data_IF_784286571545
#
_entry.id   IF_784286571545
#
_cell.length_a   1.000
_cell.length_b   1.000
_cell.length_c   1.000
_cell.angle_alpha   90.00
_cell.angle_beta   90.00
_cell.angle_gamma   90.00
#
_symmetry.space_group_name_H-M   'P 1'
#
loop_
_entity.id
_entity.type
_entity.pdbx_description
1 polymer ?
#
# COMPACT_ATOMS: atom_id res chain seq x y z
N UNK A 1 27.90 9.53 -21.91
CA UNK A 1 28.26 8.40 -22.10
C UNK A 1 27.84 7.95 -21.11
N UNK A 2 28.48 7.47 -19.69
CA UNK A 2 27.65 6.57 -18.53
C UNK A 2 26.27 7.37 -18.06
N UNK A 3 26.29 8.72 -17.79
CA UNK A 3 25.15 9.37 -17.18
C UNK A 3 23.74 9.79 -18.55
N UNK A 4 24.16 9.76 -19.64
CA UNK A 4 23.18 9.50 -21.13
C UNK A 4 22.49 8.32 -21.14
N UNK A 5 23.22 7.39 -21.08
CA UNK A 5 22.62 5.61 -20.98
C UNK A 5 21.35 5.48 -19.62
N UNK A 6 21.80 6.07 -18.93
CA UNK A 6 21.46 5.93 -17.08
C UNK A 6 19.80 6.92 -17.29
N UNK A 7 19.87 8.28 -18.22
CA UNK A 7 18.40 9.05 -18.45
C UNK A 7 17.81 8.22 -19.25
N UNK A 8 19.24 7.61 -20.29
CA UNK A 8 17.77 7.10 -21.14
C UNK A 8 16.79 5.36 -21.12
N UNK A 9 17.67 4.64 -20.21
CA UNK A 9 17.23 3.64 -19.33
C UNK A 9 16.02 4.17 -18.56
N UNK A 10 15.78 5.41 -17.59
CA UNK A 10 15.18 5.34 -16.73
C UNK A 10 13.64 6.22 -17.94
N UNK A 11 13.63 7.02 -18.76
CA UNK A 11 13.11 7.55 -19.39
C UNK A 11 12.26 6.07 -20.10
N UNK A 12 12.87 5.01 -20.53
CA UNK A 12 12.44 3.83 -20.98
C UNK A 12 11.66 3.07 -20.39
N UNK A 13 11.77 3.04 -18.89
CA UNK A 13 11.29 2.34 -17.86
C UNK A 13 9.69 3.03 -17.72
N UNK A 14 9.77 4.38 -17.22
CA UNK A 14 9.01 5.56 -17.05
C UNK A 14 8.01 5.69 -17.99
N UNK A 15 6.72 5.97 -17.65
CA UNK A 15 5.24 5.90 -18.22
C UNK A 15 4.55 7.15 -17.60
N UNK A 16 3.85 7.73 -18.78
CA UNK A 16 3.15 8.90 -18.29
C UNK A 16 2.32 8.92 -16.91
N UNK A 17 1.14 7.67 -16.82
CA UNK A 17 0.30 6.98 -16.29
C UNK A 17 1.30 6.93 -14.75
N UNK A 18 2.17 6.96 -14.67
CA UNK A 18 3.52 6.80 -13.39
C UNK A 18 3.16 7.95 -12.58
N UNK A 19 3.59 9.23 -12.79
CA UNK A 19 3.78 10.43 -12.18
C UNK A 19 2.35 10.91 -12.20
N UNK A 20 1.07 10.67 -13.10
CA UNK A 20 0.08 10.68 -12.53
C UNK A 20 -0.04 10.54 -10.71
N UNK A 21 -0.06 8.93 -10.63
CA UNK A 21 -0.33 7.97 -9.67
C UNK A 21 0.06 8.52 -8.31
N UNK A 22 1.40 8.97 -8.48
CA UNK A 22 2.98 9.51 -7.31
C UNK A 22 2.05 10.30 -6.55
N UNK A 23 1.37 11.34 -7.18
CA UNK A 23 0.97 12.88 -7.07
C UNK A 23 -0.33 12.63 -6.14
N UNK A 24 -1.41 11.27 -6.61
CA UNK A 24 -2.70 11.19 -5.31
C UNK A 24 -1.94 10.51 -4.36
N UNK A 25 -1.08 10.21 -3.82
CA UNK A 25 -0.67 9.51 -2.63
C UNK A 25 0.20 10.33 -1.73
N UNK A 26 -0.29 11.67 -1.58
CA UNK A 26 0.70 12.69 -0.85
C UNK A 26 -0.63 13.37 -0.08
N UNK A 27 -1.29 13.17 -0.36
CA UNK A 27 -2.37 13.99 0.59
C UNK A 27 -3.37 13.10 1.90
N UNK A 28 -2.73 12.25 2.39
CA UNK A 28 -3.09 11.67 3.37
C UNK A 28 -3.09 12.03 4.81
N UNK A 29 -4.56 12.42 5.61
CA UNK A 29 -3.83 12.60 7.61
C UNK A 29 -2.87 11.29 8.01
N UNK A 30 -1.68 11.45 8.38
CA UNK A 30 -1.33 10.51 8.95
C UNK A 30 -1.22 10.27 10.31
N UNK A 31 -2.03 11.18 11.01
CA UNK A 31 -2.39 10.80 12.68
C UNK A 31 -2.94 9.41 13.15
N UNK A 32 -3.16 8.53 12.20
CA UNK A 32 -4.52 7.53 12.85
C UNK A 32 -3.09 6.25 12.80
N UNK A 33 -2.18 5.84 12.14
CA UNK A 33 -1.37 4.55 12.67
C UNK A 33 -0.39 4.06 13.03
N UNK A 34 -0.44 4.93 14.71
CA UNK A 34 0.41 5.07 15.43
C UNK A 34 0.38 2.91 16.02
N UNK A 35 -0.56 2.93 16.05
CA UNK A 35 -1.02 1.70 16.25
C UNK A 35 -0.09 0.18 16.12
N UNK A 36 0.14 0.61 14.43
CA UNK A 36 0.87 -0.31 13.44
C UNK A 36 2.16 -0.68 13.98
N UNK A 37 2.89 0.32 14.92
CA UNK A 37 4.13 0.07 15.51
C UNK A 37 4.13 -0.98 16.24
N UNK A 38 2.72 -1.40 17.46
CA UNK A 38 2.76 -2.50 18.20
C UNK A 38 2.13 -3.56 17.45
N UNK A 39 2.17 -4.14 16.56
CA UNK A 39 1.66 -5.04 15.51
C UNK A 39 2.81 -6.01 15.49
N UNK A 40 2.09 -6.98 14.76
CA UNK A 40 2.99 -8.40 14.09
C UNK A 40 3.89 -7.94 12.85
N UNK A 41 3.63 -6.53 12.23
CA UNK A 41 4.50 -6.05 11.46
C UNK A 41 5.45 -5.32 11.81
N UNK A 42 5.96 -5.58 13.26
CA UNK A 42 7.38 -4.94 13.93
C UNK A 42 7.84 -6.01 14.07
N UNK A 43 7.18 -7.46 14.10
CA UNK A 43 8.09 -8.36 14.09
C UNK A 43 8.60 -8.96 13.12
N UNK A 44 7.78 -8.69 12.30
CA UNK A 44 7.85 -9.66 10.47
C UNK A 44 9.07 -8.37 10.16
N UNK A 45 9.16 -6.94 9.92
CA UNK A 45 10.18 -5.84 9.61
C UNK A 45 11.70 -6.34 10.10
N UNK A 46 11.59 -6.90 11.93
CA UNK A 46 12.57 -7.04 12.18
C UNK A 46 13.34 -9.27 12.38
N UNK A 47 12.28 -9.47 11.19
CA UNK A 47 12.01 -11.30 11.29
C UNK A 47 13.27 -11.77 9.66
N UNK A 48 13.19 -12.57 9.54
CA UNK A 48 14.26 -13.56 8.26
C UNK A 48 12.94 -13.71 7.27
N UNK A 49 11.21 -13.62 8.03
CA UNK A 49 10.85 -13.57 7.38
C UNK A 49 10.36 -12.50 5.51
N UNK A 50 10.09 -13.34 4.54
CA UNK A 50 10.18 -12.78 3.60
C UNK A 50 8.61 -11.81 3.16
N UNK A 51 7.71 -12.59 3.15
CA UNK A 51 6.17 -12.27 2.77
C UNK A 51 5.60 -11.38 3.76
N UNK A 52 4.54 -10.43 3.72
CA UNK A 52 3.73 -9.54 4.82
C UNK A 52 2.34 -9.27 4.30
N UNK A 53 0.90 -10.04 4.49
CA UNK A 53 0.54 -9.62 4.12
C UNK A 53 -1.29 -8.78 4.74
N UNK A 54 -1.35 -7.59 4.86
CA UNK A 54 -2.76 -6.32 5.02
C UNK A 54 -3.37 -6.83 4.21
N UNK A 55 -4.46 -7.46 4.98
CA UNK A 55 -5.78 -7.52 4.45
C UNK A 55 -6.86 -6.38 4.79
N UNK A 56 -8.06 -6.52 4.26
CA UNK A 56 -8.88 -5.36 4.92
C UNK A 56 -10.25 -5.33 3.94
N UNK A 57 -11.40 -4.94 4.87
CA UNK A 57 -12.27 -4.35 4.07
C UNK A 57 -12.21 -3.10 2.82
N UNK A 58 -13.26 -2.70 1.70
CA UNK A 58 -12.74 -2.05 1.13
C UNK A 58 -13.13 -0.76 2.07
N UNK A 59 -12.51 0.39 1.48
CA UNK A 59 -12.33 1.68 2.68
C UNK A 59 -12.00 1.83 3.95
N UNK A 60 -11.25 0.82 4.50
CA UNK A 60 -10.58 0.72 5.90
C UNK A 60 -9.42 1.31 6.08
N UNK A 61 -8.70 2.32 4.25
CA UNK A 61 -7.55 2.71 4.57
C UNK A 61 -5.91 2.32 4.38
N UNK A 62 -6.31 1.46 3.69
CA UNK A 62 -5.14 0.29 3.51
C UNK A 62 -3.97 0.93 2.62
N UNK A 63 -4.50 1.47 1.30
CA UNK A 63 -3.51 2.13 0.84
C UNK A 63 -2.93 3.31 1.21
N UNK A 64 -3.64 3.94 2.27
CA UNK A 64 -3.15 5.09 2.92
C UNK A 64 -2.50 4.56 3.81
N UNK A 65 -2.83 3.83 4.72
CA UNK A 65 -1.61 2.57 5.70
C UNK A 65 -0.22 2.71 4.98
N UNK A 66 -0.26 1.81 3.73
CA UNK A 66 0.73 1.50 2.99
C UNK A 66 1.61 2.54 2.71
N UNK A 67 0.86 3.75 1.72
CA UNK A 67 1.65 4.86 1.43
C UNK A 67 2.67 5.30 3.04
N UNK A 68 1.64 5.45 3.92
CA UNK A 68 2.36 5.54 5.60
C UNK A 68 3.58 4.97 5.67
N UNK A 69 3.82 3.56 5.50
CA UNK A 69 4.92 2.93 6.05
C UNK A 69 5.92 3.07 4.74
N UNK A 70 5.30 2.80 3.88
CA UNK A 70 6.58 3.42 2.69
C UNK A 70 7.76 4.93 2.60
N UNK A 71 6.77 5.74 3.76
CA UNK A 71 7.63 6.83 3.51
C UNK A 71 7.61 7.35 5.09
N UNK A 72 7.67 6.43 6.05
CA UNK A 72 7.33 6.50 7.36
C UNK A 72 9.25 6.30 7.84
N UNK A 73 9.75 6.82 8.58
CA UNK A 73 11.50 6.71 8.73
C UNK A 73 11.50 5.71 10.13
N UNK A 74 10.08 5.49 10.64
CA UNK A 74 9.82 4.38 11.79
C UNK A 74 10.14 2.65 11.40
N UNK A 75 9.48 2.70 9.81
CA UNK A 75 10.06 1.28 8.87
C UNK A 75 11.28 1.11 8.54
N UNK A 76 12.52 1.87 8.18
CA UNK A 76 13.45 1.86 8.29
C UNK A 76 14.43 1.35 9.48
N UNK A 77 13.84 2.16 10.47
CA UNK A 77 14.31 1.79 11.82
C UNK A 77 13.99 0.36 12.63
N UNK A 78 13.00 -0.17 12.01
CA UNK A 78 12.27 -1.46 12.84
C UNK A 78 13.02 -2.90 11.63
N UNK A 79 13.43 -2.26 10.25
CA UNK A 79 13.65 -3.25 9.95
C UNK A 79 14.98 -3.64 10.29
N UNK A 80 15.46 -5.11 9.43
CA UNK A 80 16.31 -5.68 10.51
C UNK A 80 17.15 -5.62 10.45
N UNK A 81 18.42 -4.86 11.68
CA UNK A 81 19.71 -4.16 11.60
C UNK A 81 20.62 -4.66 12.12
N UNK A 82 20.87 -6.11 12.06
CA UNK A 82 21.79 -7.51 12.00
C UNK A 82 22.21 -7.33 10.71
N UNK A 83 21.77 -6.77 9.49
CA UNK A 83 22.12 -6.80 8.38
C UNK A 83 23.28 -5.80 7.98
N UNK A 84 24.38 -6.20 7.41
CA UNK A 84 25.24 -5.25 7.34
C UNK A 84 25.30 -4.38 6.67
N UNK A 85 23.85 -4.32 5.65
CA UNK A 85 23.58 -3.60 4.42
C UNK A 85 22.68 -2.79 4.61
N UNK A 86 22.51 -1.32 3.96
CA UNK A 86 21.84 -0.43 4.25
C UNK A 86 19.91 -1.34 3.52
N UNK A 87 19.21 -0.44 3.71
CA UNK A 87 17.83 -0.86 3.12
C UNK A 87 17.37 0.19 2.61
N UNK A 88 17.10 -0.38 1.29
CA UNK A 88 16.15 0.52 0.46
C UNK A 88 14.27 0.41 0.36
N UNK A 89 13.43 1.15 -0.17
CA UNK A 89 12.29 1.02 -0.26
C UNK A 89 11.63 1.08 -1.50
N UNK A 90 10.99 0.67 -2.11
CA UNK A 90 10.27 0.43 -3.23
C UNK A 90 9.16 -0.36 -3.41
N UNK A 91 7.84 0.92 -3.95
CA UNK A 91 6.80 0.61 -3.75
C UNK A 91 5.44 0.43 -5.13
N UNK A 92 4.59 -0.07 -5.37
CA UNK A 92 3.72 -0.12 -6.34
C UNK A 92 2.19 -0.24 -5.78
N UNK A 93 1.24 0.11 -6.52
CA UNK A 93 0.02 0.26 -6.15
C UNK A 93 -0.83 -0.14 -7.70
N UNK A 94 -2.02 -1.03 -7.55
CA UNK A 94 -2.61 -1.26 -8.70
C UNK A 94 -4.08 -0.06 -8.21
N UNK A 95 -4.22 0.72 -9.08
CA UNK A 95 -5.61 1.07 -9.21
C UNK A 95 -6.07 0.96 -10.07
N UNK A 96 -7.89 0.77 -9.70
CA UNK A 96 -8.77 0.02 -11.06
C UNK A 96 -9.26 1.63 -11.03
N UNK A 97 -9.20 2.40 -11.17
CA UNK A 97 -9.48 3.62 -11.93
C UNK A 97 -8.49 4.23 -12.33
N UNK A 98 -7.34 3.61 -12.96
CA UNK A 98 -6.25 4.26 -13.38
C UNK A 98 -6.66 3.98 -15.15
N UNK A 99 -7.68 2.85 -15.03
CA UNK A 99 -8.18 3.02 -16.59
C UNK A 99 -7.57 1.59 -17.16
N UNK A 100 -7.36 1.14 -18.58
CA UNK A 100 -7.10 -0.13 -19.49
C UNK A 100 -5.64 1.15 -19.54
N UNK A 101 -4.31 0.33 -19.54
CA UNK A 101 -2.86 0.96 -19.69
C UNK A 101 -1.71 0.36 -18.96
N UNK A 102 -0.88 0.44 -18.96
CA UNK A 102 0.48 0.27 -18.72
C UNK A 102 0.34 0.23 -16.81
N UNK A 103 -0.59 1.63 -16.66
CA UNK A 103 -0.56 1.44 -15.26
C UNK A 103 -1.07 0.33 -14.34
N UNK A 104 -2.07 -0.57 -14.85
CA UNK A 104 -3.00 -1.17 -13.86
C UNK A 104 -2.60 -2.87 -14.57
N UNK A 105 -0.92 -2.70 -14.57
CA UNK A 105 -0.91 -3.88 -14.91
C UNK A 105 0.75 -4.92 -14.45
N UNK A 106 1.25 -6.17 -14.75
CA UNK A 106 1.99 -6.54 -14.21
C UNK A 106 3.30 -5.82 -15.02
N UNK A 107 3.50 -5.54 -16.41
CA UNK A 107 3.99 -4.68 -17.22
C UNK A 107 4.38 -3.41 -16.30
N UNK A 108 3.48 -2.32 -15.25
CA UNK A 108 3.45 -1.53 -14.34
C UNK A 108 4.05 -1.72 -13.39
N UNK A 109 3.90 -2.46 -12.90
CA UNK A 109 4.64 -3.32 -11.79
C UNK A 109 6.11 -3.44 -11.71
N UNK A 110 6.29 -4.37 -12.81
CA UNK A 110 7.82 -4.51 -13.42
C UNK A 110 8.38 -3.41 -13.40
N UNK A 111 8.30 -2.39 -14.34
CA UNK A 111 8.54 -1.38 -14.57
C UNK A 111 9.16 -0.76 -13.76
N UNK A 112 7.87 -0.01 -12.81
CA UNK A 112 8.09 0.95 -11.86
C UNK A 112 8.82 0.15 -10.51
N UNK A 113 8.97 -1.12 -10.20
CA UNK A 113 9.93 -1.39 -9.44
C UNK A 113 11.11 -1.34 -9.83
N UNK A 114 11.43 -1.93 -11.22
CA UNK A 114 12.64 -1.75 -11.76
C UNK A 114 13.22 -0.02 -11.77
N UNK A 115 12.36 0.39 -12.17
CA UNK A 115 12.68 2.01 -12.20
C UNK A 115 12.93 2.50 -10.67
N UNK A 116 12.28 2.49 -9.61
CA UNK A 116 12.82 2.75 -8.28
C UNK A 116 13.77 1.79 -7.97
N UNK A 117 14.24 0.47 -7.99
CA UNK A 117 15.58 0.00 -7.65
C UNK A 117 16.81 0.64 -8.41
N UNK A 118 16.55 0.90 -9.80
CA UNK A 118 18.07 1.60 -10.07
C UNK A 118 18.00 2.95 -9.60
N UNK A 119 16.89 3.69 -9.33
CA UNK A 119 17.32 5.20 -9.34
C UNK A 119 17.56 5.09 -8.02
N UNK A 120 17.23 4.64 -6.64
CA UNK A 120 17.45 4.26 -5.44
C UNK A 120 19.28 4.36 -4.96
N UNK A 121 19.31 2.90 -5.76
CA UNK A 121 21.06 2.26 -5.97
C UNK A 121 21.70 2.36 -7.47
N UNK A 122 22.15 3.50 -7.37
CA UNK A 122 22.47 4.32 -8.89
C UNK A 122 23.55 3.28 -9.72
N UNK A 123 24.30 2.59 -8.31
CA UNK A 123 25.04 0.97 -8.91
C UNK A 123 24.47 0.20 -9.58
N UNK A 124 23.21 -0.10 -9.38
CA UNK A 124 22.68 -1.41 -10.26
C UNK A 124 22.38 -0.86 -11.52
N UNK A 125 22.40 0.62 -12.33
CA UNK A 125 22.18 1.02 -13.57
C UNK A 125 22.77 -0.02 -14.43
N UNK A 126 24.14 0.51 -14.40
CA UNK A 126 24.81 -0.46 -15.51
C UNK A 126 24.91 -1.76 -15.37
N UNK A 127 24.65 -2.36 -14.38
CA UNK A 127 24.39 -3.95 -14.29
C UNK A 127 23.14 -4.30 -15.14
N UNK A 128 22.08 -3.82 -14.75
CA UNK A 128 20.70 -3.96 -15.44
C UNK A 128 20.81 -4.08 -16.88
N UNK A 129 22.11 -2.61 -17.25
CA UNK A 129 21.99 -2.60 -18.82
C UNK A 129 23.16 -3.97 -19.45
N UNK A 130 23.90 -4.25 -18.64
CA UNK A 130 24.96 -5.09 -18.69
C UNK A 130 24.14 -6.45 -18.90
N UNK A 131 23.26 -6.94 -17.56
CA UNK A 131 22.37 -8.23 -17.84
C UNK A 131 21.39 -8.13 -19.07
N UNK A 132 21.03 -6.60 -19.57
CA UNK A 132 19.50 -6.66 -20.84
C UNK A 132 20.63 -6.72 -21.83
N UNK A 133 21.79 -6.35 -21.88
CA UNK A 133 22.82 -6.72 -23.21
C UNK A 133 23.10 -8.02 -23.64
N UNK A 134 23.42 -8.74 -22.59
CA UNK A 134 24.08 -9.77 -22.37
C UNK A 134 23.17 -11.01 -23.21
N UNK A 135 21.89 -11.08 -22.35
CA UNK A 135 20.36 -11.86 -22.42
C UNK A 135 19.74 -11.70 -23.77
N UNK A 136 19.24 -9.94 -24.36
CA UNK A 136 18.43 -9.55 -25.09
C UNK A 136 19.57 -9.10 -25.93
N UNK A 137 20.64 -8.82 -26.02
CA UNK A 137 21.17 -8.20 -27.41
C UNK A 137 21.15 -6.11 -27.21
N UNK A 138 22.13 -5.76 -27.61
CA UNK A 138 21.94 -4.02 -27.54
C UNK A 138 20.99 -3.93 -28.64
N UNK A 139 20.35 -3.98 -29.14
CA UNK A 139 19.36 -3.52 -30.28
C UNK A 139 18.29 -3.67 -29.88
N UNK A 140 17.72 -4.48 -28.17
CA UNK A 140 16.84 -4.47 -27.74
C UNK A 140 17.06 -3.79 -26.32
N UNK A 141 17.84 -3.22 -25.98
CA UNK A 141 18.22 -2.26 -24.95
C UNK A 141 17.20 -2.04 -24.09
N UNK A 142 16.35 -1.43 -24.86
CA UNK A 142 15.80 0.16 -24.63
C UNK A 142 14.25 -0.29 -24.44
N UNK A 143 13.82 -1.89 -25.53
CA UNK A 143 12.74 -2.57 -25.07
C UNK A 143 12.19 -3.29 -24.15
N UNK A 144 10.71 -3.03 -23.52
CA UNK A 144 10.84 -3.60 -22.14
C UNK A 144 9.66 -4.60 -22.16
N UNK A 145 9.31 -6.03 -22.89
CA UNK A 145 8.85 -7.34 -22.74
C UNK A 145 9.02 -7.26 -21.33
N UNK A 146 7.51 -8.54 -20.99
CA UNK A 146 7.04 -8.22 -19.83
C UNK A 146 8.10 -9.49 -19.16
N UNK A 147 8.62 -10.76 -19.91
CA UNK A 147 9.50 -11.35 -19.79
C UNK A 147 11.04 -10.60 -19.47
N UNK A 148 11.46 -10.02 -20.12
CA UNK A 148 13.12 -9.00 -19.91
C UNK A 148 12.62 -8.41 -18.58
N UNK A 149 11.35 -7.30 -18.37
CA UNK A 149 11.40 -6.72 -17.10
C UNK A 149 11.44 -7.56 -15.98
N UNK A 150 10.67 -8.84 -16.05
CA UNK A 150 10.87 -9.85 -14.81
C UNK A 150 12.40 -10.59 -14.35
N UNK A 151 12.76 -10.48 -15.76
CA UNK A 151 14.38 -11.17 -15.77
C UNK A 151 15.14 -10.00 -15.17
N UNK A 152 14.62 -8.53 -16.01
CA UNK A 152 16.21 -7.94 -15.14
C UNK A 152 15.70 -6.86 -13.74
N UNK A 153 14.41 -6.99 -13.24
CA UNK A 153 14.09 -6.89 -12.04
C UNK A 153 14.64 -7.88 -11.07
N UNK A 154 14.66 -9.03 -11.38
CA UNK A 154 15.04 -10.48 -10.64
C UNK A 154 16.55 -10.01 -10.40
N UNK A 155 17.46 -10.05 -11.87
CA UNK A 155 18.98 -10.26 -11.60
C UNK A 155 19.29 -8.70 -10.98
N UNK A 156 18.68 -7.77 -11.25
CA UNK A 156 18.27 -6.62 -10.54
C UNK A 156 18.61 -6.41 -8.72
N UNK A 157 17.50 -7.41 -8.57
CA UNK A 157 17.57 -7.43 -6.71
C UNK A 157 18.59 -8.66 -7.11
N UNK A 158 18.79 -9.77 -7.30
CA UNK A 158 19.69 -10.40 -6.70
C UNK A 158 21.52 -9.67 -6.93
N UNK A 159 21.60 -8.79 -8.00
CA UNK A 159 23.05 -8.07 -7.66
C UNK A 159 23.00 -6.82 -6.90
N UNK A 160 21.40 -6.60 -6.04
CA UNK A 160 21.35 -5.45 -4.48
C UNK A 160 22.58 -5.15 -3.79
N UNK A 161 23.66 -4.60 -3.86
CA UNK A 161 24.54 -3.87 -3.07
C UNK A 161 23.67 -3.58 -1.34
N UNK A 162 22.35 -3.91 -1.09
CA UNK A 162 21.47 -2.99 -0.50
C UNK A 162 20.48 -4.04 -0.06
N UNK A 163 19.53 -4.46 1.10
CA UNK A 163 18.48 -4.94 1.40
C UNK A 163 16.98 -4.02 1.10
N UNK A 164 16.39 -4.84 0.35
CA UNK A 164 15.13 -4.18 -0.27
C UNK A 164 13.75 -5.20 0.36
N UNK A 165 13.11 -3.62 0.72
CA UNK A 165 11.73 -3.59 1.00
C UNK A 165 10.55 -2.85 0.17
N UNK A 166 9.58 -4.15 -0.79
CA UNK A 166 8.77 -3.61 -1.03
C UNK A 166 7.44 -3.76 -1.00
N UNK A 167 6.94 -3.10 -1.31
CA UNK A 167 5.14 -2.69 -0.85
C UNK A 167 4.60 -2.86 -2.11
N UNK A 168 3.42 -3.22 -1.91
CA UNK A 168 2.20 -3.48 -3.10
C UNK A 168 1.20 -3.86 -2.46
N UNK A 169 0.39 -2.58 -3.22
CA UNK A 169 -0.89 -2.22 -2.54
C UNK A 169 -2.14 -2.78 -3.72
N UNK A 170 -3.20 -2.61 -3.62
CA UNK A 170 -4.18 -3.21 -4.20
C UNK A 170 -4.26 -4.36 -5.22
N UNK A 171 -4.20 -5.42 -4.59
CA UNK A 171 -3.75 -6.87 -5.31
C UNK A 171 -5.15 -7.19 -6.13
N UNK A 172 -6.24 -7.09 -5.21
CA UNK A 172 -7.65 -7.30 -5.73
C UNK A 172 -7.67 -5.97 -6.92
N UNK A 173 -7.34 -5.14 -7.04
CA UNK A 173 -7.72 -4.55 -8.09
C UNK A 173 -6.83 -4.79 -9.56
N UNK A 174 -6.06 -5.71 -9.57
CA UNK A 174 -5.24 -6.36 -11.24
C UNK A 174 -6.04 -6.84 -11.71
N UNK A 175 -6.98 -6.74 -12.70
CA UNK A 175 -7.39 -6.92 -14.08
C UNK A 175 -6.72 -7.77 -15.07
N UNK A 176 -5.36 -8.81 -14.65
CA UNK A 176 -4.91 -9.52 -15.70
C UNK A 176 -4.64 -10.83 -15.20
N UNK A 177 -4.08 -11.70 -15.43
CA UNK A 177 -3.69 -13.39 -14.84
C UNK A 177 -3.50 -13.29 -13.27
N UNK A 178 -3.85 -13.07 -12.43
CA UNK A 178 -3.35 -13.68 -11.01
C UNK A 178 -2.30 -14.48 -10.83
N UNK A 179 -2.43 -15.90 -11.46
CA UNK A 179 -1.56 -16.71 -12.00
C UNK A 179 -0.45 -16.18 -11.80
N UNK A 180 0.02 -15.81 -13.01
CA UNK A 180 1.21 -14.49 -13.17
C UNK A 180 1.45 -14.51 -12.09
N UNK A 181 1.04 -13.21 -12.02
CA UNK A 181 1.16 -12.18 -10.65
C UNK A 181 1.68 -12.82 -9.65
N UNK A 182 0.99 -13.63 -8.84
CA UNK A 182 1.85 -14.77 -8.10
C UNK A 182 3.22 -15.59 -7.95
N UNK A 183 3.38 -15.73 -9.47
CA UNK A 183 4.21 -15.80 -10.34
C UNK A 183 5.57 -15.38 -9.62
N UNK A 184 5.52 -14.13 -10.23
CA UNK A 184 6.08 -13.01 -10.12
C UNK A 184 6.35 -12.49 -8.18
N UNK A 185 5.06 -12.91 -8.07
CA UNK A 185 5.68 -12.37 -6.37
C UNK A 185 6.41 -13.53 -5.61
N UNK A 186 6.11 -14.98 -5.96
CA UNK A 186 6.91 -15.78 -5.26
C UNK A 186 8.38 -15.74 -5.82
N UNK A 187 8.64 -15.36 -7.12
CA UNK A 187 9.96 -15.57 -7.91
C UNK A 187 10.98 -14.54 -7.05
N UNK A 188 10.21 -13.11 -6.33
CA UNK A 188 10.95 -12.18 -5.50
C UNK A 188 11.19 -12.69 -4.28
N UNK A 189 10.10 -13.34 -3.86
CA UNK A 189 10.15 -13.54 -2.01
C UNK A 189 10.76 -15.34 -1.96
N UNK A 190 11.23 -15.83 -2.94
CA UNK A 190 11.93 -17.32 -3.14
C UNK A 190 13.63 -16.39 -3.29
N UNK A 191 13.88 -15.20 -3.87
CA UNK A 191 15.05 -14.57 -4.17
C UNK A 191 15.73 -14.00 -2.36
N UNK A 192 14.96 -13.81 -1.20
CA UNK A 192 14.71 -13.54 -0.38
C UNK A 192 15.71 -14.42 0.75
N UNK A 193 15.62 -16.09 0.82
CA UNK A 193 16.31 -17.32 1.41
C UNK A 193 17.99 -17.59 -0.14
N UNK A 194 18.26 -16.99 -0.78
CA UNK A 194 19.53 -17.40 -1.58
C UNK A 194 20.42 -16.03 -1.93
N UNK A 195 19.81 -15.36 -1.13
CA UNK A 195 21.02 -13.78 -1.60
C UNK A 195 21.75 -13.52 0.09
N UNK A 196 22.48 -12.91 -0.53
CA UNK A 196 23.46 -12.49 0.98
C UNK A 196 22.89 -11.25 1.16
N UNK A 197 21.71 -10.60 0.40
CA UNK A 197 20.90 -9.71 1.34
C UNK A 197 19.65 -10.10 1.56
N UNK A 198 18.50 -8.94 2.30
CA UNK A 198 17.10 -9.80 2.83
C UNK A 198 16.56 -8.49 1.22
N UNK A 199 15.57 -9.78 1.21
CA UNK A 199 14.16 -8.96 0.29
C UNK A 199 13.10 -9.05 1.35
N UNK A 200 12.30 -8.19 1.60
CA UNK A 200 10.85 -7.87 2.11
C UNK A 200 9.61 -8.12 1.42
N UNK A 201 9.01 -8.35 1.38
CA UNK A 201 7.72 -8.03 0.28
C UNK A 201 6.28 -8.13 1.53
N UNK A 202 5.80 -6.61 1.41
CA UNK A 202 4.81 -6.33 1.91
C UNK A 202 2.91 -5.90 0.88
N UNK A 203 2.08 -6.62 1.07
CA UNK A 203 1.29 -6.99 -0.25
C UNK A 203 -0.12 -6.37 0.45
N UNK A 204 -0.49 -5.81 0.00
CA UNK A 204 -2.42 -5.56 0.88
C UNK A 204 -3.06 -5.44 -0.37
N UNK A 205 -4.17 -6.03 -0.34
CA UNK A 205 -5.69 -6.59 -0.43
C UNK A 205 -6.73 -6.49 0.24
N UNK A 206 -7.93 -6.69 -0.58
CA UNK A 206 -9.13 -6.95 -0.11
C UNK A 206 -8.97 -8.71 0.23
N UNK A 207 -9.83 -9.25 1.23
CA UNK A 207 -9.74 -10.58 1.41
C UNK A 207 -10.95 -11.71 1.05
N UNK A 208 -10.41 -11.29 -0.74
CA UNK A 208 -11.04 -12.06 -1.59
C UNK A 208 -10.53 -13.25 -1.59
N UNK A 209 -11.85 -14.47 -1.75
CA UNK A 209 -11.47 -15.76 -1.71
C UNK A 209 -9.89 -16.37 -2.21
N UNK A 210 -9.41 -15.78 -3.56
CA UNK A 210 -8.59 -16.36 -3.98
C UNK A 210 -7.04 -15.88 -3.40
N UNK A 211 -7.06 -14.53 -3.07
CA UNK A 211 -6.16 -14.06 -2.24
C UNK A 211 -5.85 -14.59 -0.70
N UNK A 212 -6.86 -14.63 -0.32
CA UNK A 212 -7.04 -15.46 1.10
C UNK A 212 -6.32 -16.90 0.96
N UNK A 213 -6.76 -17.67 0.05
CA UNK A 213 -6.77 -18.46 0.04
C UNK A 213 -4.72 -19.02 -0.16
N UNK A 214 -4.68 -17.89 -0.94
CA UNK A 214 -2.97 -18.72 -1.13
C UNK A 214 -1.93 -17.56 -0.11
N UNK A 215 -2.21 -16.58 0.81
CA UNK A 215 -1.93 -15.61 1.34
C UNK A 215 -2.62 -16.20 3.09
N UNK A 216 -3.36 -16.43 3.61
CA UNK A 216 -3.43 -16.86 4.80
C UNK A 216 -2.69 -17.64 5.47
N UNK A 217 -1.44 -18.08 4.91
CA UNK A 217 -0.60 -18.89 5.76
C UNK A 217 0.72 -17.75 6.12
N UNK A 218 0.83 -16.09 5.26
CA UNK A 218 1.72 -15.57 5.91
C UNK A 218 1.60 -14.79 7.19
N UNK A 219 2.78 -14.33 7.56
CA UNK A 219 2.09 -13.13 8.98
C UNK A 219 1.66 -11.90 7.87
N UNK A 220 0.58 -11.23 9.07
CA UNK A 220 -0.23 -10.00 8.44
C UNK A 220 -1.30 -9.86 9.55
N UNK A 221 -1.94 -8.88 9.31
CA UNK A 221 -3.35 -8.79 9.99
C UNK A 221 -4.62 -8.16 9.37
N UNK A 222 -5.61 -7.94 9.84
CA UNK A 222 -7.06 -7.37 9.04
C UNK A 222 -7.13 -6.17 9.45
N UNK A 223 -6.87 -5.30 8.40
CA UNK A 223 -7.16 -3.36 8.79
C UNK A 223 -8.39 -3.21 9.97
N UNK A 224 -9.37 -4.01 9.79
CA UNK A 224 -10.65 -3.70 10.32
C UNK A 224 -10.59 -3.78 11.54
N UNK A 225 -9.84 -5.01 12.08
CA UNK A 225 -9.51 -4.97 13.43
C UNK A 225 -8.90 -4.20 14.35
N UNK A 226 -7.92 -3.41 13.51
CA UNK A 226 -7.22 -2.59 14.46
C UNK A 226 -7.73 -0.88 14.41
N UNK A 227 -8.76 -0.41 13.25
CA UNK A 227 -9.14 0.56 13.01
C UNK A 227 -10.15 1.43 14.18
N UNK A 228 -10.36 0.85 15.40
CA UNK A 228 -11.36 1.30 15.91
C UNK A 228 -10.98 2.40 16.75
N UNK A 229 -9.66 2.49 17.33
CA UNK A 229 -9.31 4.12 18.04
C UNK A 229 -8.94 4.86 17.13
N UNK A 230 -8.64 4.61 15.99
CA UNK A 230 -8.26 5.54 15.10
C UNK A 230 -9.66 6.34 14.56
N UNK A 231 -10.94 5.32 14.08
CA UNK A 231 -12.07 5.75 13.57
C UNK A 231 -12.84 6.58 15.16
N UNK A 232 -12.71 6.29 15.77
CA UNK A 232 -13.16 6.88 17.47
C UNK A 232 -12.78 8.04 17.95
N UNK A 233 -11.40 8.28 17.31
CA UNK A 233 -10.65 9.89 17.61
C UNK A 233 -11.15 10.77 16.18
N UNK A 234 -11.23 9.86 15.21
CA UNK A 234 -11.65 11.00 13.94
C UNK A 234 -12.53 11.29 14.23
N UNK A 235 -14.02 10.70 14.70
CA UNK A 235 -15.29 10.81 14.81
C UNK A 235 -14.98 12.35 15.73
N UNK A 236 -14.10 12.24 17.17
CA UNK A 236 -14.12 12.69 18.32
C UNK A 236 -13.83 14.20 17.52
N UNK A 237 -12.88 14.30 16.84
CA UNK A 237 -12.23 15.42 16.28
C UNK A 237 -13.06 16.11 15.32
N UNK A 238 -13.64 15.46 14.72
CA UNK A 238 -14.61 16.05 13.08
C UNK A 238 -16.02 16.44 14.15
N UNK A 239 -16.03 16.15 15.52
CA UNK A 239 -17.38 16.93 16.03
C UNK A 239 -16.96 17.60 17.09
N UNK A 240 -15.94 17.98 17.69
CA UNK A 240 -15.21 19.32 18.12
C UNK A 240 -15.08 20.88 16.85
N UNK A 241 -14.95 20.15 15.53
CA UNK A 241 -15.17 21.29 15.01
C UNK A 241 -16.25 21.58 14.63
N UNK A 242 -17.49 21.03 14.83
CA UNK A 242 -18.80 21.21 14.67
C UNK A 242 -19.49 22.05 15.89
N UNK A 243 -19.13 21.56 17.08
CA UNK A 243 -19.62 22.26 18.80
C UNK A 243 -20.06 23.34 18.88
N UNK A 244 -20.87 23.66 19.57
CA UNK A 244 -20.74 24.78 20.89
C UNK A 244 -20.78 23.75 22.72
N UNK A 245 -20.64 24.78 23.25
CA UNK A 245 -19.87 24.37 24.26
C UNK A 245 -20.62 23.72 25.59
N UNK A 246 -21.62 22.92 25.17
CA UNK A 246 -23.24 22.31 25.95
C UNK A 246 -22.92 20.79 26.39
N UNK A 247 -22.39 20.17 25.19
CA UNK A 247 -22.83 18.93 24.94
C UNK A 247 -21.38 17.52 25.24
N UNK A 248 -21.36 17.52 26.25
CA UNK A 248 -20.33 16.31 26.51
C UNK A 248 -20.30 15.08 26.45
N UNK A 249 -21.46 14.56 27.45
CA UNK A 249 -21.48 13.04 27.65
C UNK A 249 -22.17 12.17 26.66
N UNK A 250 -22.95 12.99 25.80
CA UNK A 250 -24.20 12.52 24.79
C UNK A 250 -23.08 12.34 23.00
N UNK A 251 -22.19 13.05 23.03
CA UNK A 251 -21.29 13.11 21.88
C UNK A 251 -20.10 11.87 22.29
N UNK A 252 -19.92 11.43 23.22
CA UNK A 252 -18.52 10.75 23.51
C UNK A 252 -19.24 9.12 23.26
N UNK A 253 -20.71 9.19 23.44
CA UNK A 253 -21.36 7.93 23.27
C UNK A 253 -21.32 7.36 21.78
N UNK A 254 -21.96 8.50 21.06
CA UNK A 254 -21.67 8.55 19.60
C UNK A 254 -20.38 8.34 19.06
N UNK A 255 -19.22 8.83 19.30
CA UNK A 255 -18.09 8.21 19.09
C UNK A 255 -17.79 7.23 18.75
N UNK A 256 -17.90 6.12 20.04
CA UNK A 256 -18.19 4.82 19.82
C UNK A 256 -19.22 4.14 19.27
N UNK A 257 -19.93 4.63 19.25
CA UNK A 257 -21.57 3.70 18.11
C UNK A 257 -20.99 3.82 16.67
N UNK A 258 -20.07 5.43 16.35
CA UNK A 258 -19.79 5.41 15.10
C UNK A 258 -18.68 4.20 14.20
N UNK A 259 -18.27 4.22 15.41
CA UNK A 259 -16.42 3.44 15.43
C UNK A 259 -17.31 1.68 15.78
N UNK A 260 -18.15 1.53 16.40
CA UNK A 260 -18.70 0.11 16.62
C UNK A 260 -19.40 -0.30 15.29
N UNK A 261 -20.13 0.50 14.62
CA UNK A 261 -20.90 0.55 13.94
C UNK A 261 -20.28 0.21 12.14
N UNK A 262 -19.11 0.80 12.16
CA UNK A 262 -18.29 0.75 11.09
C UNK A 262 -17.69 -0.31 10.94
N UNK A 263 -17.56 -0.95 11.80
CA UNK A 263 -16.68 -2.47 11.30
C UNK A 263 -15.23 -1.98 10.98
N UNK A 264 -14.55 -1.27 11.62
CA UNK A 264 -13.19 -0.50 10.97
C UNK A 264 -12.88 -0.14 9.86
N UNK A 265 -14.21 0.36 8.94
CA UNK A 265 -14.22 1.01 8.03
C UNK A 265 -14.09 2.43 7.72
N UNK A 266 -12.83 3.22 7.44
CA UNK A 266 -13.27 4.28 7.74
C UNK A 266 -13.80 5.27 6.86
N UNK A 267 -14.32 4.72 5.67
CA UNK A 267 -15.10 5.26 4.70
C UNK A 267 -16.55 5.30 5.09
N UNK A 268 -16.91 4.33 5.64
CA UNK A 268 -18.53 4.23 6.41
C UNK A 268 -18.61 5.21 7.34
N UNK A 269 -17.68 5.52 8.48
CA UNK A 269 -17.52 6.38 9.54
C UNK A 269 -17.70 7.90 8.90
N UNK A 270 -16.63 8.37 7.44
CA UNK A 270 -16.91 9.65 7.23
C UNK A 270 -18.24 9.66 6.46
N UNK A 271 -19.02 8.84 5.87
CA UNK A 271 -19.94 9.17 4.77
C UNK A 271 -21.46 9.15 6.22
N UNK A 272 -21.01 8.19 7.29
CA UNK A 272 -21.91 8.67 8.85
C UNK A 272 -22.20 10.17 9.52
N UNK A 273 -20.54 10.80 9.16
CA UNK A 273 -20.32 11.66 10.02
C UNK A 273 -21.10 12.50 9.08
N UNK A 274 -20.70 12.74 7.85
CA UNK A 274 -21.15 13.97 6.91
C UNK A 274 -22.97 13.76 7.17
N UNK A 275 -23.58 12.63 6.85
CA UNK A 275 -25.01 13.21 7.38
C UNK A 275 -25.07 13.20 8.76
N UNK A 276 -24.55 13.09 9.67
CA UNK A 276 -24.90 13.49 10.58
C UNK A 276 -24.52 15.12 11.18
N UNK A 277 -23.56 15.90 10.39
CA UNK A 277 -23.14 17.46 10.39
C UNK A 277 -24.31 17.65 9.50
N UNK A 278 -24.89 17.32 8.68
CA UNK A 278 -25.94 17.66 7.68
C UNK A 278 -27.18 17.65 8.54
N UNK A 279 -27.28 17.29 8.97
CA UNK A 279 -28.44 16.91 10.37
C UNK A 279 -27.98 18.12 11.25
N UNK A 280 -27.10 17.97 11.90
CA UNK A 280 -27.33 18.91 13.25
C UNK A 280 -27.03 20.83 12.47
N UNK A 281 -26.59 20.88 10.89
CA UNK A 281 -27.03 22.12 10.69
C UNK A 281 -28.01 22.36 10.21
N UNK A 282 -28.79 21.84 9.74
CA UNK A 282 -30.79 21.46 9.49
C UNK A 282 -31.61 21.72 10.21
N UNK A 283 -30.84 21.50 11.90
CA UNK A 283 -31.40 22.01 13.43
C UNK A 283 -31.69 20.43 13.84
N UNK A 284 -31.36 19.22 13.18
CA UNK A 284 -32.21 18.08 13.71
C UNK A 284 -31.96 18.06 15.49
N UNK A 285 -32.39 17.29 15.97
CA UNK A 285 -32.65 16.99 17.68
C UNK A 285 -31.76 15.80 17.40
N UNK A 286 -31.17 15.59 19.02
CA UNK A 286 -30.37 14.47 19.02
C UNK A 286 -31.09 13.12 18.66
N UNK A 287 -32.03 13.17 19.14
CA UNK A 287 -32.86 11.94 18.57
C UNK A 287 -33.06 11.44 17.38
N UNK A 288 -33.72 12.33 16.18
CA UNK A 288 -33.29 12.43 15.20
C UNK A 288 -31.64 12.01 14.75
N UNK A 289 -31.27 12.54 15.04
CA UNK A 289 -29.21 12.30 14.81
C UNK A 289 -29.25 10.85 15.09
N UNK A 290 -29.85 10.30 16.04
CA UNK A 290 -29.26 8.97 16.29
C UNK A 290 -30.10 8.09 15.61
N UNK A 291 -31.51 8.52 14.39
CA UNK A 291 -32.20 8.01 14.02
C UNK A 291 -31.03 7.88 12.56
N UNK A 292 -30.76 8.88 12.17
CA UNK A 292 -30.17 8.98 11.12
C UNK A 292 -28.94 8.30 11.31
N UNK A 293 -28.03 7.66 11.96
CA UNK A 293 -27.36 6.87 12.39
C UNK A 293 -27.69 5.72 12.54
N UNK A 294 -29.00 5.37 12.91
CA UNK A 294 -29.29 3.81 12.20
C UNK A 294 -30.16 3.29 11.08
N UNK A 295 -30.33 4.33 10.16
CA UNK A 295 -30.59 4.21 8.87
C UNK A 295 -29.10 3.91 7.92
N UNK A 296 -28.51 4.95 8.34
CA UNK A 296 -26.76 4.28 7.38
C UNK A 296 -26.79 2.95 7.33
N UNK A 297 -26.99 2.32 6.13
CA UNK A 297 -26.86 0.96 6.26
C UNK A 297 -25.33 0.60 6.49
N UNK A 298 -25.15 -0.76 7.01
CA UNK A 298 -23.68 -1.60 7.33
C UNK A 298 -22.80 -1.53 6.21
N UNK A 299 -23.17 -2.24 5.09
CA UNK A 299 -22.90 -2.66 4.24
C UNK A 299 -22.41 -1.26 3.56
N UNK A 300 -21.18 -1.04 3.15
CA UNK A 300 -20.50 0.27 2.07
C UNK A 300 -20.95 0.28 0.79
N UNK A 301 -21.69 -1.30 0.15
CA UNK A 301 -22.10 -1.20 -1.19
C UNK A 301 -23.45 -0.43 -1.40
N UNK A 302 -24.17 -0.35 -0.27
CA UNK A 302 -25.72 -0.05 0.32
C UNK A 302 -25.49 1.56 0.64
N UNK A 303 -23.93 1.90 0.50
CA UNK A 303 -23.76 3.52 1.23
C UNK A 303 -23.40 4.02 0.02
N UNK A 304 -22.64 3.52 -1.22
CA UNK A 304 -21.52 3.80 -1.81
C UNK A 304 -21.90 3.45 -3.10
#
# INVERSE_FOLDING_TARGET
MKAERREELFRSLDFAERQAREHQLSSGDTATFDWIWSTTFVDWLSSTQGLFWISGKPGSGKSTLMSYLAGDSKTLSFLRQDTKLPWTIIRFFFDFRAGKGTANNLEGLLRTLLLQLVQNVPELTTRVLEFAKDRFGESQLLDWPEKKLRQSLLDGLKACPRNVCIFVDGLDEYEGNMLELFKVLADIDDSCGSLPHAVKLCLASRPEPLLTATLHESAGFRMQDHNFKGIQEYVRSTLKCVRTAKEDDAFTNLSSEIAGRSEGVFLWARLAMNDLIDGHVTGDTQGELLERLKRVPRDLHDVY
#
